data_IF_481315666523
#
_entry.id   IF_481315666523
#
_cell.length_a   1.000
_cell.length_b   1.000
_cell.length_c   1.000
_cell.angle_alpha   90.00
_cell.angle_beta   90.00
_cell.angle_gamma   90.00
#
_symmetry.space_group_name_H-M   'P 1'
#
loop_
_entity.id
_entity.type
_entity.pdbx_description
1 polymer ?
#
# COMPACT_ATOMS: atom_id res chain seq x y z
N UNK A 1 -78.55 -15.54 -21.65
CA UNK A 1 -78.53 -15.84 -20.08
C UNK A 1 -76.96 -15.98 -20.03
N UNK A 2 -76.60 -14.53 -19.56
CA UNK A 2 -74.84 -13.99 -19.18
C UNK A 2 -74.19 -15.12 -18.44
N UNK A 3 -73.15 -15.31 -18.85
CA UNK A 3 -71.79 -15.64 -17.67
C UNK A 3 -71.97 -15.02 -16.29
N UNK A 4 -72.25 -13.87 -15.81
CA UNK A 4 -72.48 -13.63 -14.96
C UNK A 4 -73.62 -14.47 -14.19
N UNK A 5 -74.77 -15.07 -14.61
CA UNK A 5 -75.30 -16.16 -13.84
C UNK A 5 -74.48 -17.38 -13.68
N UNK A 6 -73.68 -17.92 -14.63
CA UNK A 6 -72.91 -19.23 -14.91
C UNK A 6 -71.92 -18.69 -13.07
N UNK A 7 -71.29 -17.74 -13.54
CA UNK A 7 -69.99 -17.20 -12.33
C UNK A 7 -70.61 -17.14 -11.02
N UNK A 8 -71.94 -16.63 -10.88
CA UNK A 8 -72.93 -16.57 -9.55
C UNK A 8 -72.90 -17.80 -9.24
N UNK A 9 -73.34 -19.28 -9.57
CA UNK A 9 -73.23 -20.54 -8.81
C UNK A 9 -71.38 -21.19 -8.81
N UNK A 10 -70.53 -20.76 -9.19
CA UNK A 10 -69.25 -20.59 -8.06
C UNK A 10 -69.00 -20.04 -7.19
N UNK A 11 -70.45 -18.90 -6.74
CA UNK A 11 -70.24 -18.47 -5.20
C UNK A 11 -70.22 -19.34 -4.14
N UNK A 12 -68.94 -20.12 -3.62
CA UNK A 12 -68.47 -20.93 -2.36
C UNK A 12 -68.82 -20.17 -1.20
N UNK A 13 -69.32 -18.63 -1.15
CA UNK A 13 -69.16 -18.22 0.08
C UNK A 13 -70.34 -17.18 0.20
N UNK A 14 -71.73 -17.98 0.68
CA UNK A 14 -72.70 -17.71 1.01
C UNK A 14 -72.68 -16.52 2.18
N UNK A 15 -72.71 -15.57 1.61
CA UNK A 15 -73.46 -14.27 2.62
C UNK A 15 -74.29 -14.28 3.82
N UNK A 16 -73.89 -14.81 5.49
CA UNK A 16 -74.86 -14.95 6.03
C UNK A 16 -75.78 -13.58 6.17
N UNK A 17 -77.29 -13.57 5.85
CA UNK A 17 -78.04 -12.30 6.59
C UNK A 17 -77.78 -11.63 7.75
N UNK A 18 -77.75 -10.12 7.11
CA UNK A 18 -76.79 -9.45 8.42
C UNK A 18 -77.96 -9.47 9.75
N UNK A 19 -79.18 -9.74 9.58
CA UNK A 19 -80.43 -10.10 11.08
C UNK A 19 -79.83 -11.11 11.75
N UNK A 20 -78.81 -12.07 11.04
CA UNK A 20 -78.05 -13.40 12.40
C UNK A 20 -76.69 -13.37 13.14
N UNK A 21 -76.16 -11.70 12.42
CA UNK A 21 -75.27 -11.18 13.26
C UNK A 21 -75.58 -10.10 14.41
N UNK A 22 -74.68 -10.68 15.47
CA UNK A 22 -74.71 -9.72 16.19
C UNK A 22 -73.28 -9.15 16.45
N UNK A 23 -73.18 -7.71 16.58
CA UNK A 23 -71.61 -6.97 16.72
C UNK A 23 -71.24 -7.24 18.60
N UNK A 24 -70.40 -8.05 18.71
CA UNK A 24 -70.15 -7.97 20.46
C UNK A 24 -68.25 -6.53 20.45
N UNK A 25 -68.62 -6.09 21.55
CA UNK A 25 -67.74 -4.89 21.71
C UNK A 25 -66.07 -5.34 21.97
N UNK A 26 -66.36 -6.93 22.41
CA UNK A 26 -64.62 -7.71 22.41
C UNK A 26 -64.64 -8.29 21.50
N UNK A 27 -65.55 -8.14 20.28
CA UNK A 27 -65.38 -8.80 19.31
C UNK A 27 -64.63 -7.83 18.41
N UNK A 28 -65.24 -6.43 18.19
CA UNK A 28 -64.75 -5.39 18.13
C UNK A 28 -63.61 -5.35 18.24
N UNK A 29 -62.88 -5.56 18.99
CA UNK A 29 -61.26 -5.15 19.99
C UNK A 29 -60.61 -6.67 19.44
N UNK A 30 -60.96 -7.73 19.57
CA UNK A 30 -60.26 -8.40 18.86
C UNK A 30 -59.90 -8.44 17.19
N UNK A 31 -60.98 -8.09 16.74
CA UNK A 31 -60.81 -8.42 15.52
C UNK A 31 -59.66 -6.92 14.68
N UNK A 32 -59.89 -6.06 14.94
CA UNK A 32 -59.00 -4.57 15.35
C UNK A 32 -57.20 -5.57 15.57
N UNK A 33 -57.43 -5.73 16.63
CA UNK A 33 -55.95 -6.53 17.09
C UNK A 33 -55.41 -7.42 15.95
N UNK A 34 -56.36 -8.49 15.30
CA UNK A 34 -56.18 -9.45 14.56
C UNK A 34 -55.86 -8.13 12.83
N UNK A 35 -56.39 -7.14 12.86
CA UNK A 35 -56.20 -6.80 11.69
C UNK A 35 -54.37 -5.69 11.70
N UNK A 36 -54.23 -5.68 12.72
CA UNK A 36 -53.34 -4.78 12.98
C UNK A 36 -52.16 -6.45 13.28
N UNK A 37 -52.14 -7.23 13.89
CA UNK A 37 -51.40 -8.26 14.05
C UNK A 37 -50.69 -8.34 12.35
N UNK A 38 -51.85 -9.28 11.25
CA UNK A 38 -51.59 -9.55 10.21
C UNK A 38 -50.94 -8.82 9.41
N UNK A 39 -51.43 -7.26 9.59
CA UNK A 39 -50.29 -6.14 9.25
C UNK A 39 -49.27 -5.81 9.53
N UNK A 40 -48.52 -6.11 10.62
CA UNK A 40 -47.56 -5.74 11.21
C UNK A 40 -46.75 -7.27 10.57
N UNK A 41 -47.26 -8.46 10.64
CA UNK A 41 -46.48 -9.90 10.02
C UNK A 41 -46.52 -9.46 8.38
N UNK A 42 -47.12 -8.90 7.57
CA UNK A 42 -47.17 -8.65 6.56
C UNK A 42 -45.99 -7.75 6.29
N UNK A 43 -45.72 -6.66 6.87
CA UNK A 43 -45.01 -5.69 6.57
C UNK A 43 -43.78 -6.88 6.86
N UNK A 44 -43.43 -7.38 8.20
CA UNK A 44 -42.26 -8.07 8.38
C UNK A 44 -41.75 -9.21 6.76
N UNK A 45 -42.67 -9.85 6.39
CA UNK A 45 -42.55 -10.92 5.36
C UNK A 45 -41.76 -10.02 4.16
N UNK A 46 -43.25 -9.06 4.00
CA UNK A 46 -42.62 -8.30 2.74
C UNK A 46 -41.34 -7.99 2.73
N UNK A 47 -41.02 -7.00 3.81
CA UNK A 47 -39.40 -6.86 3.91
C UNK A 47 -38.05 -7.96 3.89
N UNK A 48 -38.51 -8.98 4.54
CA UNK A 48 -37.72 -10.13 4.52
C UNK A 48 -38.24 -10.73 2.76
N UNK A 49 -38.92 -10.53 1.57
CA UNK A 49 -38.58 -10.66 0.91
C UNK A 49 -38.09 -9.85 -0.19
N UNK A 50 -38.53 -8.45 0.20
CA UNK A 50 -37.23 -7.59 -0.07
C UNK A 50 -35.93 -7.59 -0.03
N UNK A 51 -35.59 -8.36 0.89
CA UNK A 51 -33.54 -8.20 1.82
C UNK A 51 -33.11 -9.40 0.29
N UNK A 52 -32.08 -9.01 0.03
CA UNK A 52 -31.83 -10.29 -0.75
C UNK A 52 -30.40 -10.66 0.54
N UNK A 53 -30.77 -12.09 0.34
CA UNK A 53 -29.46 -12.74 1.35
C UNK A 53 -28.69 -13.53 0.47
N UNK A 54 -27.21 -14.01 1.20
CA UNK A 54 -26.37 -14.41 0.31
C UNK A 54 -25.59 -15.49 1.10
N UNK A 55 -25.55 -16.65 -0.22
CA UNK A 55 -25.64 -17.95 -0.24
C UNK A 55 -24.05 -18.17 -0.13
N UNK A 56 -22.86 -18.44 0.84
CA UNK A 56 -21.45 -18.55 0.52
C UNK A 56 -20.72 -20.18 0.55
N UNK A 57 -20.01 -20.33 -0.69
CA UNK A 57 -20.01 -21.89 -0.97
C UNK A 57 -18.75 -21.75 -1.08
N UNK A 58 -17.74 -22.76 -0.40
CA UNK A 58 -16.55 -23.09 -0.88
C UNK A 58 -16.31 -23.69 -2.30
N UNK A 59 -15.35 -23.32 -3.13
CA UNK A 59 -15.60 -23.98 -4.30
C UNK A 59 -13.95 -23.72 -4.82
N UNK A 60 -13.14 -24.95 -5.64
CA UNK A 60 -12.07 -24.99 -6.10
C UNK A 60 -11.68 -23.73 -7.03
N UNK A 61 -11.28 -23.32 -6.77
CA UNK A 61 -10.36 -21.88 -7.74
C UNK A 61 -10.17 -22.72 -9.24
N UNK A 62 -10.44 -22.84 -10.26
CA UNK A 62 -10.17 -23.25 -12.02
C UNK A 62 -8.98 -21.82 -12.56
N UNK A 63 -8.90 -20.83 -11.88
CA UNK A 63 -7.90 -19.96 -12.71
C UNK A 63 -6.57 -20.41 -12.87
N UNK A 64 -5.99 -21.34 -12.59
CA UNK A 64 -4.54 -21.41 -12.49
C UNK A 64 -3.59 -20.77 -13.95
N UNK A 65 -2.88 -20.59 -13.81
CA UNK A 65 -2.25 -20.09 -14.80
C UNK A 65 -2.79 -18.86 -15.53
N UNK A 66 -3.16 -18.05 -14.99
CA UNK A 66 -3.66 -16.84 -15.47
C UNK A 66 -2.55 -15.81 -14.80
N UNK A 67 -2.23 -14.61 -15.39
CA UNK A 67 -1.54 -13.71 -14.49
C UNK A 67 -2.18 -12.50 -13.92
N UNK A 68 -1.87 -12.50 -12.41
CA UNK A 68 -2.24 -11.54 -11.56
C UNK A 68 -1.58 -10.48 -11.35
N UNK A 69 -2.21 -9.55 -11.10
CA UNK A 69 -1.91 -7.78 -11.12
C UNK A 69 -0.97 -7.82 -9.52
N UNK A 70 -0.62 -7.24 -9.30
CA UNK A 70 -0.09 -6.59 -7.24
C UNK A 70 0.13 -5.42 -7.42
N UNK A 71 -0.92 -4.56 -6.73
CA UNK A 71 -0.48 -3.38 -6.33
C UNK A 71 0.27 -3.07 -5.22
N UNK A 72 1.16 -1.97 -5.18
CA UNK A 72 1.78 -1.68 -4.05
C UNK A 72 1.83 -0.39 -4.00
N UNK A 73 2.30 0.52 -2.43
CA UNK A 73 2.47 1.70 -2.24
C UNK A 73 3.37 1.53 -0.76
N UNK A 74 4.53 1.42 -0.89
CA UNK A 74 5.35 0.75 0.48
C UNK A 74 6.38 2.18 0.18
N UNK A 75 6.57 2.48 1.65
CA UNK A 75 7.04 3.92 1.95
C UNK A 75 8.80 3.35 2.88
N UNK A 76 9.73 3.18 2.37
CA UNK A 76 11.01 3.00 3.19
C UNK A 76 11.71 4.24 3.75
N UNK A 77 11.22 4.67 5.14
CA UNK A 77 12.00 6.06 5.65
C UNK A 77 13.01 6.44 5.43
N UNK A 78 13.82 5.16 5.45
CA UNK A 78 15.41 5.42 5.70
C UNK A 78 16.54 4.92 4.36
N UNK A 79 15.91 5.11 3.61
CA UNK A 79 16.53 4.69 2.07
C UNK A 79 16.11 5.62 1.01
N UNK A 80 17.32 6.27 0.08
CA UNK A 80 17.35 6.96 -0.81
C UNK A 80 16.55 5.88 -1.90
N UNK A 81 16.30 6.39 -2.82
CA UNK A 81 15.40 5.91 -3.83
C UNK A 81 16.16 5.00 -5.42
N UNK A 82 17.28 5.53 -5.13
CA UNK A 82 18.49 4.85 -6.10
C UNK A 82 19.00 3.31 -5.60
N UNK A 83 18.38 3.41 -4.00
CA UNK A 83 19.55 1.50 -3.62
C UNK A 83 17.92 1.14 -3.28
N UNK A 84 16.62 1.62 -3.48
CA UNK A 84 15.32 1.22 -3.36
C UNK A 84 15.50 0.04 -4.85
N UNK A 85 15.43 -1.37 -4.93
CA UNK A 85 14.47 -2.09 -6.29
C UNK A 85 13.68 -2.94 -5.59
N UNK A 86 12.80 -3.22 -6.82
CA UNK A 86 12.12 -4.28 -6.58
C UNK A 86 11.70 -5.87 -7.51
N UNK A 87 12.25 -6.53 -7.10
CA UNK A 87 11.94 -7.92 -7.54
C UNK A 87 11.21 -8.92 -7.55
N UNK A 88 11.23 -9.52 -8.00
CA UNK A 88 10.29 -10.76 -7.83
C UNK A 88 11.17 -12.32 -8.78
N UNK A 89 10.14 -12.99 -7.42
CA UNK A 89 10.22 -14.58 -7.98
C UNK A 89 9.24 -15.46 -7.98
N UNK A 90 9.02 -16.55 -8.52
CA UNK A 90 8.01 -17.20 -8.10
C UNK A 90 8.34 -19.06 -7.82
N UNK A 91 7.49 -19.77 -7.75
CA UNK A 91 7.69 -20.95 -7.38
C UNK A 91 7.86 -21.77 -9.21
N UNK A 92 7.47 -21.36 -10.35
CA UNK A 92 7.93 -21.68 -11.25
C UNK A 92 9.18 -21.13 -11.83
N UNK A 93 9.87 -20.75 -11.41
CA UNK A 93 11.61 -20.30 -10.70
C UNK A 93 11.55 -19.24 -11.97
N UNK A 94 10.86 -18.43 -12.29
CA UNK A 94 11.17 -17.12 -13.13
C UNK A 94 11.66 -16.18 -11.98
N UNK A 95 12.70 -15.38 -12.31
CA UNK A 95 13.24 -14.24 -11.22
C UNK A 95 13.37 -13.37 -12.70
N UNK A 96 12.40 -12.03 -12.26
CA UNK A 96 12.83 -10.91 -12.26
C UNK A 96 13.55 -10.18 -11.37
N UNK A 97 14.73 -9.39 -11.57
CA UNK A 97 15.78 -8.49 -10.74
C UNK A 97 15.32 -7.01 -11.65
N UNK A 98 15.66 -6.26 -10.89
CA UNK A 98 15.39 -4.90 -10.85
C UNK A 98 14.05 -4.30 -12.00
N UNK A 99 12.87 -4.65 -11.38
CA UNK A 99 11.68 -4.47 -12.04
C UNK A 99 11.53 -2.87 -11.89
N UNK A 100 11.60 -2.33 -12.98
CA UNK A 100 11.48 -0.75 -13.36
C UNK A 100 9.97 -0.16 -14.30
N UNK A 101 9.32 -1.48 -14.84
CA UNK A 101 8.14 -1.35 -15.51
C UNK A 101 7.03 -1.12 -14.46
N UNK A 102 6.06 0.25 -14.83
CA UNK A 102 4.78 0.11 -14.04
C UNK A 102 5.47 0.71 -12.16
N UNK A 103 6.42 0.90 -11.92
CA UNK A 103 7.08 1.32 -10.51
C UNK A 103 7.63 2.71 -10.61
N UNK A 104 6.99 3.36 -9.97
CA UNK A 104 7.43 4.76 -9.47
C UNK A 104 7.97 4.73 -8.02
N UNK A 105 9.43 5.52 -7.96
CA UNK A 105 10.00 6.13 -6.73
C UNK A 105 9.56 7.39 -6.88
N UNK A 106 9.49 8.21 -5.39
CA UNK A 106 9.44 9.24 -4.95
C UNK A 106 10.36 9.37 -3.93
N UNK A 107 11.30 10.49 -3.83
CA UNK A 107 12.14 10.78 -2.46
C UNK A 107 11.16 11.40 -1.53
N UNK A 108 11.64 11.31 -0.72
CA UNK A 108 11.03 11.39 0.68
C UNK A 108 12.20 12.41 1.56
N UNK A 109 11.30 13.92 2.28
CA UNK A 109 12.42 14.18 3.09
C UNK A 109 12.14 13.57 4.57
N UNK A 110 12.83 13.57 5.68
CA UNK A 110 12.95 13.07 6.56
C UNK A 110 11.64 13.52 7.64
N UNK A 111 10.84 13.96 7.31
CA UNK A 111 9.56 14.48 7.65
C UNK A 111 8.55 13.40 7.01
N UNK A 112 8.92 12.65 6.04
CA UNK A 112 8.11 11.94 5.31
C UNK A 112 7.09 12.71 3.66
N UNK A 113 7.56 13.78 3.56
CA UNK A 113 6.84 14.81 2.32
C UNK A 113 7.91 14.62 1.83
N UNK A 114 6.79 14.89 0.32
CA UNK A 114 7.21 14.37 -1.00
C UNK A 114 8.09 15.43 -1.57
N UNK A 115 9.22 15.04 -1.57
CA UNK A 115 10.06 16.31 -2.53
C UNK A 115 10.37 16.17 -3.99
N UNK A 116 10.06 14.78 -4.86
CA UNK A 116 10.29 14.50 -6.04
C UNK A 116 10.03 13.27 -6.71
N UNK A 117 10.07 13.07 -7.82
CA UNK A 117 10.34 11.82 -8.31
C UNK A 117 11.77 11.36 -8.62
N UNK A 118 12.06 10.19 -8.44
CA UNK A 118 13.18 9.75 -8.26
C UNK A 118 13.20 9.40 -10.30
N UNK A 119 14.77 9.93 -11.01
CA UNK A 119 14.78 10.04 -12.14
C UNK A 119 15.15 8.51 -12.40
N UNK A 120 14.87 7.93 -13.26
CA UNK A 120 15.02 6.41 -13.81
C UNK A 120 16.54 6.13 -14.50
N UNK A 121 16.43 6.85 -15.05
CA UNK A 121 18.09 7.03 -16.23
C UNK A 121 19.37 6.36 -15.81
N UNK A 122 19.62 6.13 -14.62
CA UNK A 122 20.85 5.43 -13.93
C UNK A 122 20.76 3.95 -13.33
N UNK A 123 20.32 3.66 -14.32
CA UNK A 123 20.22 1.94 -13.52
C UNK A 123 21.87 1.48 -13.85
N UNK A 124 22.85 1.92 -14.39
CA UNK A 124 23.98 1.11 -13.77
C UNK A 124 25.18 3.05 -14.45
N UNK A 125 25.79 3.13 -13.42
CA UNK A 125 26.29 4.43 -14.05
C UNK A 125 27.78 3.73 -14.66
N UNK A 126 28.06 4.92 -15.83
CA UNK A 126 28.85 4.15 -16.52
C UNK A 126 30.66 4.77 -15.95
N UNK A 127 31.20 3.25 -15.92
CA UNK A 127 32.10 3.57 -15.24
C UNK A 127 33.47 3.96 -16.23
N UNK A 128 34.37 4.55 -16.26
CA UNK A 128 35.90 4.74 -16.93
C UNK A 128 36.30 3.26 -16.96
N UNK A 129 36.59 2.96 -18.55
CA UNK A 129 37.50 2.27 -18.85
C UNK A 129 39.29 2.68 -18.73
N UNK A 130 39.87 1.57 -17.97
CA UNK A 130 41.39 1.79 -17.63
C UNK A 130 42.15 2.36 -19.22
N UNK A 131 41.49 2.21 -20.77
CA UNK A 131 42.13 2.47 -21.32
C UNK A 131 41.39 3.45 -21.87
N UNK A 132 40.65 4.45 -21.33
CA UNK A 132 39.63 5.53 -22.16
C UNK A 132 40.99 6.34 -21.51
N UNK A 133 41.50 6.67 -20.81
CA UNK A 133 42.56 7.49 -20.38
C UNK A 133 44.05 7.69 -20.30
N UNK A 134 44.94 8.42 -20.82
CA UNK A 134 46.21 8.46 -20.96
C UNK A 134 46.95 9.00 -19.97
N UNK A 135 48.17 9.52 -19.77
CA UNK A 135 48.99 9.76 -18.66
C UNK A 135 48.23 10.77 -17.81
N UNK A 136 48.37 10.68 -16.76
CA UNK A 136 47.86 11.91 -15.62
C UNK A 136 47.90 13.18 -16.09
N UNK A 137 47.19 14.08 -15.96
CA UNK A 137 47.41 15.65 -15.98
C UNK A 137 48.97 15.98 -15.18
N UNK A 138 49.60 16.70 -15.14
CA UNK A 138 51.07 17.39 -14.53
C UNK A 138 50.66 18.45 -14.03
N UNK A 139 50.18 17.79 -12.30
CA UNK A 139 49.85 19.00 -11.46
C UNK A 139 50.02 17.91 -10.21
N UNK A 140 50.75 19.10 -9.37
CA UNK A 140 50.73 18.92 -7.98
C UNK A 140 49.73 18.65 -6.87
N UNK A 141 48.22 18.89 -7.71
CA UNK A 141 47.06 18.81 -6.67
C UNK A 141 46.95 17.46 -6.73
N UNK A 142 46.30 16.99 -5.42
CA UNK A 142 46.13 15.36 -4.95
C UNK A 142 44.67 15.20 -4.03
N UNK A 143 44.36 14.23 -3.63
CA UNK A 143 43.05 13.94 -3.41
C UNK A 143 43.64 14.01 -1.46
N UNK A 144 43.04 15.11 -0.79
CA UNK A 144 43.46 15.21 0.74
C UNK A 144 42.19 14.06 1.22
N UNK A 145 42.90 13.07 2.08
CA UNK A 145 42.71 12.34 2.71
C UNK A 145 42.14 12.82 4.69
N UNK A 146 40.45 12.88 4.23
CA UNK A 146 40.00 13.69 5.71
C UNK A 146 39.81 12.28 6.80
N UNK A 147 39.75 12.77 7.98
CA UNK A 147 39.40 12.03 9.29
C UNK A 147 38.48 12.78 10.11
N UNK A 148 38.50 12.47 11.13
CA UNK A 148 37.05 13.31 12.18
C UNK A 148 37.50 14.26 12.83
N UNK A 149 38.79 14.82 12.79
CA UNK A 149 39.29 15.78 13.22
C UNK A 149 39.58 16.84 11.95
N UNK A 150 40.16 16.19 10.92
CA UNK A 150 40.06 17.29 9.57
C UNK A 150 39.13 17.87 9.04
N UNK A 151 37.87 16.99 8.17
CA UNK A 151 37.08 16.99 8.24
C UNK A 151 36.28 18.39 8.24
N UNK A 152 35.70 18.72 8.98
CA UNK A 152 34.73 19.92 9.13
C UNK A 152 36.15 21.48 9.08
N UNK A 153 37.19 21.18 9.65
CA UNK A 153 38.34 22.62 9.24
C UNK A 153 38.43 22.77 7.68
N UNK A 154 38.60 21.44 7.05
CA UNK A 154 38.62 21.65 5.73
C UNK A 154 37.43 22.19 4.88
N UNK A 155 36.54 21.26 5.55
CA UNK A 155 35.39 22.21 4.48
C UNK A 155 34.80 23.89 5.27
N UNK A 156 35.28 24.09 6.11
CA UNK A 156 35.12 26.00 6.33
C UNK A 156 36.10 26.60 5.52
N UNK A 157 37.16 25.74 5.03
CA UNK A 157 38.35 26.27 4.59
C UNK A 157 38.54 26.24 3.23
N UNK A 158 37.42 26.05 2.43
CA UNK A 158 36.90 25.73 0.83
C UNK A 158 35.54 25.80 0.63
N UNK A 159 35.19 26.66 -0.63
CA UNK A 159 34.37 27.26 -1.04
C UNK A 159 32.94 25.94 -1.33
N UNK A 160 33.75 25.21 -2.24
CA UNK A 160 33.04 23.97 -2.53
C UNK A 160 34.16 22.67 -2.12
N UNK A 161 33.34 21.45 -1.61
CA UNK A 161 34.13 20.06 -1.40
C UNK A 161 33.40 19.25 -1.88
N UNK A 162 33.88 18.73 -2.70
CA UNK A 162 33.41 17.21 -3.13
C UNK A 162 34.26 16.26 -2.11
N UNK A 163 33.32 14.90 -1.27
CA UNK A 163 34.11 14.10 -0.59
C UNK A 163 33.47 12.91 -1.27
N UNK A 164 34.45 11.77 -1.58
CA UNK A 164 34.21 10.54 -1.52
C UNK A 164 34.76 9.67 -0.67
N UNK A 165 33.43 8.86 -0.02
CA UNK A 165 33.26 8.11 1.33
C UNK A 165 33.49 6.77 1.02
N UNK A 166 34.08 5.94 1.15
CA UNK A 166 34.80 4.64 0.61
C UNK A 166 35.30 3.63 1.32
N UNK A 167 35.47 2.48 1.10
CA UNK A 167 36.55 1.26 2.08
C UNK A 167 37.33 0.92 1.60
N UNK A 168 38.16 0.26 2.13
CA UNK A 168 39.42 -0.42 0.85
C UNK A 168 39.02 -1.68 0.32
N UNK A 169 37.74 -2.81 0.83
CA UNK A 169 37.51 -3.51 0.46
C UNK A 169 36.20 -3.52 -0.92
N UNK A 170 36.01 -2.18 -0.80
CA UNK A 170 34.67 -1.86 -1.70
C UNK A 170 35.57 -2.13 -3.32
N UNK A 171 34.94 -2.82 -3.68
CA UNK A 171 35.09 -2.96 -5.42
C UNK A 171 35.03 -1.85 -6.53
N UNK A 172 34.11 -1.20 -5.80
CA UNK A 172 33.68 -0.21 -6.79
C UNK A 172 34.41 1.19 -6.72
N UNK A 173 34.73 1.36 -5.21
CA UNK A 173 35.55 2.24 -4.72
C UNK A 173 37.36 2.53 -5.46
N UNK A 174 37.66 1.07 -5.29
CA UNK A 174 39.04 0.92 -5.80
C UNK A 174 38.86 1.28 -7.15
N UNK A 175 37.79 0.96 -7.82
CA UNK A 175 37.63 1.01 -9.35
C UNK A 175 37.53 2.69 -9.78
N UNK A 176 36.91 3.25 -8.74
CA UNK A 176 36.78 5.00 -8.62
C UNK A 176 38.20 5.49 -8.54
N UNK A 177 39.07 4.78 -8.05
CA UNK A 177 40.23 6.05 -7.29
C UNK A 177 41.33 6.02 -8.40
N UNK A 178 41.03 5.52 -9.78
CA UNK A 178 42.13 6.68 -10.46
C UNK A 178 41.29 7.71 -10.99
N UNK A 179 40.11 7.61 -11.20
CA UNK A 179 39.06 8.35 -11.90
C UNK A 179 39.15 9.54 -10.95
N UNK A 180 39.17 9.52 -9.27
CA UNK A 180 38.75 10.65 -8.82
C UNK A 180 40.46 11.08 -8.61
N UNK A 181 41.41 10.95 -9.13
CA UNK A 181 42.49 11.31 -8.87
C UNK A 181 43.17 11.98 -9.95
N UNK A 182 42.03 11.40 -10.57
CA UNK A 182 42.45 12.02 -12.19
C UNK A 182 41.71 13.91 -12.31
N UNK A 183 40.58 13.31 -11.75
CA UNK A 183 39.47 14.40 -11.22
C UNK A 183 40.03 16.04 -10.46
N UNK A 184 40.94 15.11 -9.21
CA UNK A 184 41.85 15.91 -8.83
C UNK A 184 42.39 17.06 -9.49
N UNK A 185 43.42 16.25 -10.01
CA UNK A 185 44.42 16.84 -11.33
C UNK A 185 44.11 17.67 -12.23
N UNK A 186 42.76 17.11 -12.71
CA UNK A 186 42.22 18.36 -13.66
C UNK A 186 42.01 19.50 -13.41
N UNK A 187 41.56 19.41 -11.88
CA UNK A 187 40.40 20.46 -11.39
C UNK A 187 41.29 21.98 -11.44
N UNK A 188 42.48 22.22 -11.25
CA UNK A 188 43.49 23.38 -11.47
C UNK A 188 43.92 23.81 -12.97
N UNK A 189 43.12 23.09 -13.65
CA UNK A 189 43.17 23.63 -15.21
C UNK A 189 41.89 24.14 -15.59
N UNK A 190 41.13 24.25 -14.65
CA UNK A 190 39.65 24.64 -15.17
C UNK A 190 39.30 25.70 -14.66
N UNK A 191 38.76 27.09 -15.07
CA UNK A 191 39.05 28.48 -14.72
C UNK A 191 38.25 28.64 -12.85
N UNK A 192 37.33 27.55 -12.79
CA UNK A 192 36.27 27.67 -11.94
C UNK A 192 36.96 26.59 -10.36
N UNK A 193 37.72 25.60 -10.82
CA UNK A 193 39.03 24.75 -10.13
C UNK A 193 39.64 25.26 -8.73
N UNK A 194 40.13 26.70 -8.85
CA UNK A 194 40.73 27.18 -7.82
C UNK A 194 39.30 27.02 -6.92
N UNK A 195 37.75 27.22 -6.88
CA UNK A 195 36.94 27.17 -5.73
C UNK A 195 36.52 25.81 -5.26
N UNK A 196 37.11 24.50 -5.62
CA UNK A 196 36.69 23.91 -6.26
C UNK A 196 37.82 22.74 -5.26
N UNK A 197 37.41 21.56 -4.48
CA UNK A 197 38.55 20.70 -3.88
C UNK A 197 37.60 19.73 -3.77
N UNK A 198 38.73 18.61 -3.62
CA UNK A 198 38.01 16.76 -3.80
C UNK A 198 39.21 16.84 -2.39
N UNK A 199 38.45 15.40 -2.05
CA UNK A 199 38.60 15.08 -0.93
C UNK A 199 38.15 13.68 -0.52
N UNK A 200 38.58 12.39 0.24
CA UNK A 200 38.02 11.24 0.62
C UNK A 200 38.26 10.89 1.82
N UNK A 201 37.11 10.28 2.47
CA UNK A 201 37.33 9.27 3.89
C UNK A 201 37.22 8.17 3.56
N UNK A 202 37.78 7.38 4.49
CA UNK A 202 38.25 5.69 4.56
C UNK A 202 37.18 5.71 6.15
N UNK A 203 35.83 5.35 5.89
CA UNK A 203 34.63 4.92 6.43
C UNK A 203 34.74 3.97 7.24
N UNK A 204 35.78 2.64 7.10
CA UNK A 204 36.21 1.59 7.73
C UNK A 204 37.30 2.15 8.90
N UNK A 205 38.03 3.04 8.71
CA UNK A 205 39.22 3.80 9.65
C UNK A 205 38.45 5.06 10.60
N UNK A 206 37.61 4.97 10.10
CA UNK A 206 36.45 6.32 10.68
C UNK A 206 34.65 6.05 10.79
N UNK A 207 34.31 5.13 11.41
CA UNK A 207 33.08 4.77 11.26
C UNK A 207 32.36 6.04 11.83
N UNK A 208 32.48 6.45 12.57
CA UNK A 208 31.51 7.68 13.21
C UNK A 208 31.42 8.67 12.64
N UNK A 209 32.21 9.19 11.68
CA UNK A 209 32.23 10.23 10.81
C UNK A 209 31.34 10.02 10.03
N UNK A 210 31.37 8.55 9.40
CA UNK A 210 30.53 7.96 8.13
C UNK A 210 29.17 7.78 8.88
N UNK A 211 28.57 7.31 9.90
CA UNK A 211 27.62 7.09 10.77
C UNK A 211 27.05 8.55 10.72
N UNK A 212 27.48 10.04 10.96
CA UNK A 212 27.27 11.20 11.05
C UNK A 212 26.41 11.33 10.11
N UNK A 213 27.35 11.40 8.86
CA UNK A 213 27.25 11.56 7.21
C UNK A 213 25.92 10.85 6.67
N UNK A 214 25.24 9.58 7.46
CA UNK A 214 24.10 8.91 6.94
C UNK A 214 25.25 7.89 5.51
N UNK A 215 26.59 7.77 5.65
CA UNK A 215 26.73 6.24 4.83
C UNK A 215 26.62 5.41 5.00
N UNK A 216 25.94 4.75 4.22
CA UNK A 216 25.76 3.40 3.92
C UNK A 216 26.27 2.30 2.72
N UNK A 217 26.22 3.48 1.27
CA UNK A 217 26.68 2.16 0.61
C UNK A 217 28.35 3.11 0.76
N UNK A 218 29.24 2.34 -0.79
CA UNK A 218 30.08 2.73 -0.99
C UNK A 218 30.25 2.96 -2.57
N UNK A 219 31.11 3.71 -3.48
CA UNK A 219 31.14 4.93 -3.01
C UNK A 219 30.29 5.67 -2.31
N UNK A 220 30.39 6.46 -2.01
CA UNK A 220 29.36 8.02 -1.41
C UNK A 220 29.69 9.10 -2.15
N UNK A 221 29.76 9.51 -2.92
CA UNK A 221 30.20 11.18 -3.26
C UNK A 221 29.31 12.09 -2.88
N UNK A 222 29.31 13.08 -1.88
CA UNK A 222 28.75 14.26 -1.11
C UNK A 222 29.33 15.00 -1.71
N UNK A 223 28.71 16.34 -2.03
CA UNK A 223 29.12 17.96 -2.44
C UNK A 223 28.67 18.54 -0.94
N UNK A 224 29.69 19.52 -0.60
CA UNK A 224 29.46 20.50 0.45
C UNK A 224 30.14 21.92 -0.01
N UNK A 225 29.16 22.88 0.98
CA UNK A 225 29.65 24.06 0.23
C UNK A 225 29.53 25.03 1.40
N UNK A 226 30.25 26.34 1.37
CA UNK A 226 30.31 27.72 2.27
C UNK A 226 30.87 26.87 3.97
N UNK A 227 31.40 25.35 4.09
CA UNK A 227 31.66 24.82 5.57
C UNK A 227 30.34 24.40 6.03
N UNK A 228 29.26 23.95 5.21
CA UNK A 228 28.45 23.40 5.92
C UNK A 228 28.48 21.80 5.99
N UNK A 229 28.21 21.32 6.96
CA UNK A 229 28.49 20.06 7.44
C UNK A 229 27.33 18.99 7.23
N UNK A 230 26.33 19.72 6.31
CA UNK A 230 25.08 19.26 5.98
C UNK A 230 25.65 19.34 4.22
N UNK A 231 25.45 17.89 3.12
CA UNK A 231 26.38 17.70 1.91
C UNK A 231 24.65 18.89 1.05
N UNK A 232 25.24 19.55 0.05
CA UNK A 232 24.02 19.90 -0.93
C UNK A 232 23.13 19.06 -1.48
N UNK A 233 24.28 17.77 -1.89
CA UNK A 233 23.64 16.63 -2.03
C UNK A 233 24.44 15.13 -3.03
N UNK A 234 24.22 14.17 -2.78
CA UNK A 234 24.91 12.96 -3.20
C UNK A 234 24.62 12.92 -4.18
N UNK A 235 25.77 12.33 -4.51
CA UNK A 235 25.91 12.02 -6.41
C UNK A 235 25.60 10.28 -6.66
N UNK A 236 24.94 10.49 -7.83
CA UNK A 236 23.96 9.22 -8.37
C UNK A 236 24.61 8.38 -9.49
N UNK A 237 25.56 9.79 -10.45
CA UNK A 237 25.73 9.70 -11.92
C UNK A 237 26.72 9.16 -12.21
N UNK A 238 27.13 9.04 -13.55
CA UNK A 238 28.31 8.54 -14.02
C UNK A 238 29.72 8.64 -13.37
N UNK A 239 30.60 7.76 -13.18
CA UNK A 239 31.90 8.05 -12.42
C UNK A 239 33.38 7.76 -13.54
N UNK A 240 32.96 8.79 -14.58
CA UNK A 240 34.22 9.45 -15.24
C UNK A 240 34.65 10.62 -14.77
N UNK A 241 35.49 10.91 -15.82
CA UNK A 241 35.83 12.42 -14.73
C UNK A 241 35.01 13.45 -15.86
N UNK A 242 34.96 13.25 -17.36
CA UNK A 242 33.39 14.02 -17.84
C UNK A 242 32.40 14.55 -16.98
N UNK A 243 31.50 13.52 -16.02
CA UNK A 243 30.50 13.65 -15.53
C UNK A 243 30.66 13.87 -14.36
N UNK A 244 32.07 14.07 -13.51
CA UNK A 244 32.13 14.77 -12.39
C UNK A 244 32.38 16.00 -12.81
N UNK A 245 33.18 16.44 -13.78
CA UNK A 245 33.56 17.53 -13.90
C UNK A 245 32.36 18.71 -14.41
N UNK A 246 31.06 17.93 -15.51
CA UNK A 246 30.30 18.57 -15.57
C UNK A 246 28.90 18.76 -14.44
N UNK A 247 29.12 17.81 -13.66
CA UNK A 247 28.72 18.33 -12.49
C UNK A 247 28.69 19.11 -11.36
N UNK A 248 30.30 19.30 -11.49
CA UNK A 248 30.81 20.48 -10.89
C UNK A 248 30.70 21.98 -11.24
N UNK A 249 30.91 21.83 -13.01
CA UNK A 249 30.05 23.33 -13.39
C UNK A 249 28.74 23.48 -13.66
N UNK A 250 27.76 22.52 -13.12
CA UNK A 250 26.58 22.64 -12.77
C UNK A 250 26.02 23.15 -11.61
N UNK A 251 27.01 22.50 -10.54
CA UNK A 251 26.88 23.27 -9.48
C UNK A 251 27.51 24.52 -8.63
N UNK A 252 28.29 25.08 -9.53
CA UNK A 252 28.92 26.96 -9.78
C UNK A 252 27.84 27.48 -10.57
N UNK A 253 27.33 27.38 -11.39
CA UNK A 253 26.57 27.69 -12.48
C UNK A 253 25.39 28.02 -11.52
N UNK A 254 25.18 27.89 -10.26
CA UNK A 254 23.96 27.70 -9.51
C UNK A 254 22.58 26.90 -9.82
N UNK A 255 22.94 26.23 -10.96
CA UNK A 255 21.66 24.97 -11.73
C UNK A 255 21.55 23.84 -10.69
N UNK A 256 20.57 24.52 -9.46
CA UNK A 256 20.18 23.17 -8.63
C UNK A 256 19.05 22.65 -9.42
N UNK A 257 19.07 21.65 -9.39
CA UNK A 257 17.87 20.42 -9.61
C UNK A 257 16.37 20.72 -9.01
N UNK A 258 15.61 20.34 -9.67
CA UNK A 258 14.30 20.82 -9.35
C UNK A 258 13.78 20.10 -7.95
N UNK A 259 14.56 18.82 -7.75
CA UNK A 259 14.81 18.34 -6.26
C UNK A 259 15.15 19.10 -5.15
N UNK A 260 16.47 19.47 -5.12
CA UNK A 260 17.45 19.78 -4.23
C UNK A 260 16.28 21.93 -4.22
N UNK A 261 16.30 22.42 -5.25
CA UNK A 261 15.34 23.49 -4.90
C UNK A 261 14.19 23.43 -4.17
N UNK A 262 13.42 22.16 -4.32
CA UNK A 262 12.54 22.50 -3.38
C UNK A 262 12.29 21.64 -2.12
N UNK A 263 13.68 20.54 -1.41
CA UNK A 263 14.23 20.65 -0.48
C UNK A 263 14.52 21.98 0.27
N UNK A 264 15.48 22.62 -0.24
CA UNK A 264 15.68 24.14 -0.05
C UNK A 264 14.26 25.28 0.63
N UNK A 265 13.82 24.89 -0.35
CA UNK A 265 12.04 25.56 0.30
C UNK A 265 11.11 25.05 1.25
N UNK A 266 11.48 23.63 1.43
CA UNK A 266 10.41 22.90 2.66
C UNK A 266 11.54 23.15 3.81
N UNK A 267 13.00 23.43 3.77
CA UNK A 267 13.68 23.29 5.25
C UNK A 267 13.55 25.14 5.52
N UNK A 268 13.70 26.25 4.43
CA UNK A 268 13.50 27.38 4.81
C UNK A 268 11.89 27.49 5.48
N UNK A 269 10.80 26.69 5.21
CA UNK A 269 9.68 27.21 5.60
C UNK A 269 9.30 26.45 6.86
N UNK A 270 10.47 25.45 7.08
CA UNK A 270 10.47 24.81 8.34
C UNK A 270 10.79 25.58 8.92
N UNK A 271 11.89 26.34 9.11
CA UNK A 271 12.94 27.25 9.55
C UNK A 271 12.30 28.32 10.48
N UNK A 272 11.53 29.23 9.39
CA UNK A 272 10.34 30.23 9.95
C UNK A 272 9.00 29.36 11.01
N UNK A 273 8.64 28.66 10.51
CA UNK A 273 7.73 27.62 11.30
C UNK A 273 8.17 27.71 12.82
N UNK A 274 9.29 27.08 12.68
CA UNK A 274 10.01 26.66 14.21
C UNK A 274 10.50 28.25 15.16
N UNK A 275 10.56 29.26 14.24
CA UNK A 275 11.16 30.43 14.24
C UNK A 275 9.38 31.40 15.58
N UNK A 276 8.55 30.87 14.76
CA UNK A 276 7.22 31.70 14.55
C UNK A 276 6.88 30.91 16.16
N UNK A 277 7.44 29.70 16.02
CA UNK A 277 6.68 28.70 17.21
C UNK A 277 7.61 28.71 18.65
N UNK A 278 8.74 29.78 18.78
CA UNK A 278 9.60 29.84 19.81
C UNK A 278 11.02 28.95 19.93
N UNK A 279 11.00 27.85 18.58
CA UNK A 279 11.64 25.90 19.03
C UNK A 279 13.10 27.03 18.23
N UNK A 280 14.30 26.48 18.97
CA UNK A 280 15.89 26.04 18.53
C UNK A 280 15.59 25.45 16.94
N UNK A 281 16.40 26.65 16.23
CA UNK A 281 16.05 26.03 14.48
C UNK A 281 17.58 24.81 14.75
N UNK A 282 16.49 24.05 14.28
CA UNK A 282 17.66 22.45 14.69
C UNK A 282 18.83 23.40 13.30
N UNK A 283 19.92 22.63 13.93
CA UNK A 283 20.90 22.64 12.56
C UNK A 283 21.03 21.63 11.88
N UNK A 284 20.70 22.01 10.34
CA UNK A 284 20.65 21.22 9.03
C UNK A 284 20.32 20.22 9.45
N UNK A 285 19.09 19.12 9.84
CA UNK A 285 18.79 18.00 9.64
C UNK A 285 20.00 17.58 8.45
N UNK A 286 20.97 16.66 8.80
CA UNK A 286 21.22 16.06 8.17
C UNK A 286 20.53 14.78 8.27
N UNK A 287 19.78 13.80 7.23
CA UNK A 287 19.10 12.75 7.43
C UNK A 287 18.68 12.33 6.75
N UNK A 288 19.00 10.60 6.50
CA UNK A 288 18.60 10.04 5.21
C UNK A 288 17.50 10.33 4.72
N UNK A 289 17.44 10.65 3.11
CA UNK A 289 16.29 10.62 2.61
C UNK A 289 15.73 9.28 2.28
N UNK A 290 13.92 9.52 2.33
CA UNK A 290 13.06 8.14 2.24
C UNK A 290 12.73 8.41 1.19
N UNK A 291 12.23 6.85 0.71
CA UNK A 291 11.82 6.71 -0.31
C UNK A 291 10.12 5.77 -0.56
N UNK A 292 9.40 6.43 -1.05
CA UNK A 292 8.10 6.03 -1.42
C UNK A 292 8.53 5.12 -2.66
N UNK A 293 7.97 3.51 -3.16
CA UNK A 293 7.74 3.10 -4.12
C UNK A 293 6.15 2.54 -4.31
N UNK A 294 5.93 2.95 -5.57
CA UNK A 294 4.39 3.05 -5.74
C UNK A 294 3.97 1.98 -7.09
N UNK A 295 3.47 1.55 -7.31
CA UNK A 295 2.92 1.07 -8.79
C UNK A 295 2.08 -0.66 -8.61
N UNK A 296 2.46 -1.54 -9.90
CA UNK A 296 1.96 -3.14 -9.58
C UNK A 296 3.04 -3.31 -10.42
N UNK A 297 2.82 -4.74 -10.20
CA UNK A 297 3.58 -6.15 -10.69
C UNK A 297 2.59 -6.87 -11.66
N UNK A 298 3.12 -7.40 -12.77
CA UNK A 298 2.63 -8.19 -13.20
C UNK A 298 3.32 -9.64 -12.97
N UNK A 299 2.28 -10.42 -12.06
CA UNK A 299 3.01 -11.95 -11.80
C UNK A 299 1.96 -13.16 -12.49
N UNK A 300 2.47 -14.53 -12.10
CA UNK A 300 1.90 -15.79 -12.39
C UNK A 300 0.58 -15.73 -11.29
N UNK A 301 0.17 -15.90 -11.43
CA UNK A 301 -1.26 -16.81 -10.59
C UNK A 301 -0.68 -17.80 -9.83
N UNK A 302 0.49 -18.13 -9.20
CA UNK A 302 1.31 -18.95 -8.86
C UNK A 302 1.67 -18.26 -7.32
N UNK A 303 2.09 -19.51 -6.38
CA UNK A 303 2.75 -19.38 -4.82
C UNK A 303 4.25 -18.60 -5.30
N UNK A 304 4.67 -17.35 -4.50
CA UNK A 304 5.66 -16.29 -4.53
C UNK A 304 6.10 -15.76 -3.97
N UNK A 305 7.00 -14.74 -4.30
CA UNK A 305 7.31 -13.30 -3.52
C UNK A 305 7.90 -12.30 -4.40
N UNK A 306 7.31 -11.19 -4.23
CA UNK A 306 8.10 -10.19 -4.24
C UNK A 306 9.11 -9.39 -3.14
N UNK A 307 9.83 -8.72 -3.18
CA UNK A 307 10.98 -7.87 -2.34
C UNK A 307 11.40 -6.93 -2.39
N UNK A 308 11.22 -5.39 -1.88
CA UNK A 308 12.17 -4.69 -2.14
C UNK A 308 13.80 -5.12 -1.58
N UNK A 309 14.63 -4.93 -2.88
CA UNK A 309 15.87 -4.96 -2.24
C UNK A 309 16.42 -3.64 -1.72
N UNK A 310 17.25 -3.66 -0.66
CA UNK A 310 17.69 -2.24 -0.26
C UNK A 310 18.76 -1.69 -0.46
N UNK A 311 18.98 -2.11 -1.87
CA UNK A 311 20.60 -2.18 -2.40
C UNK A 311 20.47 -2.14 -3.85
N UNK A 312 21.63 -1.19 -3.68
CA UNK A 312 22.20 -1.12 -5.31
C UNK A 312 23.07 -1.74 -6.14
N UNK A 313 22.94 -2.60 -7.15
CA UNK A 313 24.02 -3.30 -7.46
C UNK A 313 25.61 -2.92 -7.96
N UNK A 314 25.31 -1.49 -8.05
CA UNK A 314 26.83 -0.69 -8.56
C UNK A 314 27.39 -0.15 -7.09
N UNK A 315 26.63 -0.44 -6.01
CA UNK A 315 27.48 0.17 -5.04
C UNK A 315 27.46 -1.26 -4.07
N UNK A 316 28.64 -0.57 -2.80
CA UNK A 316 29.11 -1.88 -2.13
C UNK A 316 28.46 -1.65 -0.76
N UNK A 317 27.56 -2.29 -0.59
CA UNK A 317 26.84 -1.71 0.91
C UNK A 317 27.17 -2.99 2.14
N UNK A 318 27.33 -2.21 3.49
CA UNK A 318 27.63 -2.92 4.52
C UNK A 318 25.75 -3.42 4.85
N UNK A 319 25.78 -4.55 5.02
CA UNK A 319 24.43 -5.12 5.78
C UNK A 319 24.13 -4.43 7.23
N UNK A 320 25.11 -4.31 7.85
CA UNK A 320 24.77 -3.70 9.26
C UNK A 320 24.43 -2.06 9.50
N UNK A 321 24.13 -1.32 8.21
CA UNK A 321 24.15 -0.28 8.33
C UNK A 321 22.26 -0.16 7.62
N UNK A 322 21.94 -0.74 7.26
CA UNK A 322 20.37 -1.21 6.41
C UNK A 322 19.56 -1.72 7.26
N UNK A 323 18.30 -0.66 7.14
CA UNK A 323 17.38 -1.18 8.43
C UNK A 323 15.91 -1.63 7.44
N UNK A 324 15.44 -2.37 7.29
CA UNK A 324 14.29 -3.14 6.81
C UNK A 324 12.81 -2.39 6.88
N UNK A 325 13.04 -1.50 7.71
CA UNK A 325 11.86 -0.31 8.53
C UNK A 325 11.00 0.19 7.43
N UNK A 326 9.82 0.12 7.26
CA UNK A 326 8.46 0.77 6.24
C UNK A 326 7.61 0.55 6.54
N UNK A 327 6.70 1.79 5.98
CA UNK A 327 5.36 1.24 5.90
C UNK A 327 4.84 1.09 4.46
N UNK A 328 3.75 0.46 4.89
CA UNK A 328 2.77 -0.06 3.95
C UNK A 328 1.46 0.82 3.47
N UNK A 329 1.45 1.50 2.29
CA UNK A 329 0.26 2.63 2.57
C UNK A 329 -0.92 1.54 1.76
N UNK A 330 -0.45 1.04 1.05
CA UNK A 330 -1.90 0.24 0.32
C UNK A 330 -0.67 -1.00 -0.50
N UNK A 331 -1.55 -2.35 0.12
CA UNK A 331 -1.27 -3.54 -1.01
C UNK A 331 -2.40 -4.57 -1.10
N UNK A 332 -2.68 -4.89 -2.58
CA UNK A 332 -3.59 -5.04 -2.65
C UNK A 332 -3.36 -6.17 -4.14
N UNK A 333 -4.09 -7.18 -4.34
CA UNK A 333 -3.86 -8.14 -5.44
C UNK A 333 -5.55 -8.27 -6.22
N UNK A 334 -5.15 -8.19 -7.99
CA UNK A 334 -6.17 -8.14 -8.96
C UNK A 334 -6.29 -6.75 -9.80
N UNK A 335 -7.08 -6.90 -10.62
CA UNK A 335 -7.41 -5.30 -11.50
C UNK A 335 -8.54 -4.36 -10.79
N UNK A 336 -8.23 -3.24 -11.16
CA UNK A 336 -9.64 -2.46 -11.05
C UNK A 336 -10.57 -2.63 -11.58
N UNK A 337 -11.90 -2.95 -10.76
CA UNK A 337 -12.83 -3.32 -10.65
C UNK A 337 -13.17 -1.71 -12.10
N UNK A 338 -14.57 -2.10 -12.97
CA UNK A 338 -15.01 -0.73 -13.53
C UNK A 338 -16.55 -1.06 -13.25
N UNK A 339 -17.08 0.56 -13.31
CA UNK A 339 -17.54 0.74 -12.61
C UNK A 339 -19.33 0.13 -12.46
N UNK A 340 -19.01 -0.74 -13.86
CA UNK A 340 -19.87 -1.87 -13.91
C UNK A 340 -20.12 -2.87 -13.56
N UNK A 341 -18.96 -3.01 -12.89
CA UNK A 341 -18.38 -4.48 -12.12
C UNK A 341 -18.86 -4.01 -10.44
N UNK A 342 -18.09 -3.16 -10.27
CA UNK A 342 -18.47 -2.50 -8.80
C UNK A 342 -20.27 -2.37 -8.45
N UNK A 343 -21.33 -2.12 -9.48
CA UNK A 343 -22.53 -1.95 -9.17
C UNK A 343 -23.20 -3.63 -9.03
N UNK A 344 -22.30 -4.37 -9.23
CA UNK A 344 -22.29 -5.81 -9.22
C UNK A 344 -22.64 -6.59 -7.76
N UNK A 345 -21.18 -5.92 -7.06
CA UNK A 345 -21.19 -5.92 -5.90
C UNK A 345 -22.13 -5.57 -4.44
N UNK A 346 -22.41 -6.58 -3.45
CA UNK A 346 -23.13 -6.01 -2.07
C UNK A 346 -22.53 -4.52 -1.43
N UNK A 347 -23.38 -4.01 -1.09
CA UNK A 347 -22.80 -2.74 -0.79
C UNK A 347 -21.58 -2.72 0.54
N UNK A 348 -21.75 -3.43 1.17
CA UNK A 348 -20.96 -4.38 2.24
C UNK A 348 -19.07 -4.75 1.36
N UNK A 349 -19.76 -5.52 0.61
CA UNK A 349 -18.10 -5.98 -0.19
C UNK A 349 -17.83 -4.67 -1.13
N UNK A 350 -18.63 -3.36 -1.33
CA UNK A 350 -17.76 -2.74 -1.59
C UNK A 350 -16.85 -1.11 -1.30
N UNK A 351 -17.20 -1.80 0.10
CA UNK A 351 -16.61 -1.05 1.42
C UNK A 351 -15.51 -1.51 1.95
N UNK A 352 -15.89 -2.89 1.72
CA UNK A 352 -14.61 -4.09 2.29
C UNK A 352 -13.52 -4.17 0.59
N UNK A 353 -13.52 -4.06 0.16
CA UNK A 353 -12.89 -4.03 -1.16
C UNK A 353 -11.81 -3.50 -1.38
N UNK A 354 -11.56 -1.98 -0.74
CA UNK A 354 -10.54 -1.18 -1.05
C UNK A 354 -9.74 -1.43 1.00
N UNK A 355 -10.28 -1.91 1.75
CA UNK A 355 -9.85 -2.33 2.99
C UNK A 355 -8.74 -3.92 3.32
N UNK A 356 -7.29 -3.31 3.29
CA UNK A 356 -6.47 -4.78 3.33
C UNK A 356 -6.12 -4.52 4.51
N UNK A 357 -5.63 -5.66 5.01
CA UNK A 357 -4.97 -5.49 6.65
C UNK A 357 -3.47 -5.06 6.73
N UNK A 358 -2.81 -4.94 5.42
CA UNK A 358 -1.36 -3.91 5.52
C UNK A 358 -1.77 -2.51 5.57
N UNK A 359 -2.66 -2.33 5.17
CA UNK A 359 -3.09 -0.77 4.74
C UNK A 359 -2.30 0.18 5.90
N UNK A 360 -1.90 0.87 5.31
CA UNK A 360 -1.64 2.02 6.81
C UNK A 360 -0.61 1.71 7.55
N UNK A 361 -0.48 0.38 7.60
CA UNK A 361 0.43 -0.21 8.60
C UNK A 361 1.87 0.03 8.61
N UNK A 362 2.52 0.17 9.70
CA UNK A 362 3.72 0.65 10.58
C UNK A 362 4.66 -0.51 10.82
N UNK A 363 5.89 -0.96 10.03
CA UNK A 363 6.99 -1.94 10.59
C UNK A 363 8.39 -1.52 10.55
N UNK A 364 8.43 -1.05 12.22
CA UNK A 364 9.69 -0.94 12.12
C UNK A 364 10.22 -2.43 12.69
N UNK A 365 11.84 -2.37 11.87
CA UNK A 365 12.83 -3.30 11.97
C UNK A 365 13.53 -3.38 13.65
N UNK A 366 13.73 -4.00 14.64
CA UNK A 366 14.72 -3.45 16.03
C UNK A 366 16.03 -3.97 15.48
N UNK A 367 16.43 -4.69 14.61
CA UNK A 367 17.78 -5.19 14.31
C UNK A 367 17.94 -4.79 12.51
N UNK A 368 18.90 -4.25 13.10
CA UNK A 368 19.88 -4.09 11.18
C UNK A 368 20.58 -5.02 11.14
N UNK A 369 20.42 -5.32 9.38
CA UNK A 369 20.87 -6.49 8.72
C UNK A 369 19.57 -7.62 8.91
N UNK A 370 18.75 -7.58 9.41
CA UNK A 370 17.22 -8.82 9.29
C UNK A 370 16.11 -7.97 8.32
N UNK A 371 16.25 -9.22 7.63
CA UNK A 371 14.98 -9.12 6.76
C UNK A 371 13.69 -8.75 7.11
N UNK A 372 12.90 -8.48 7.29
CA UNK A 372 11.29 -8.08 7.19
C UNK A 372 10.44 -8.61 6.21
N UNK A 373 9.84 -9.91 6.69
CA UNK A 373 8.44 -10.64 5.72
C UNK A 373 7.03 -10.54 6.27
N UNK A 374 6.72 -10.65 5.12
CA UNK A 374 4.89 -10.58 5.06
C UNK A 374 4.59 -11.76 4.79
N UNK A 375 3.78 -12.40 5.43
CA UNK A 375 3.41 -14.03 4.27
C UNK A 375 1.86 -13.73 4.78
N UNK A 376 1.84 -13.58 3.13
CA UNK A 376 0.43 -13.56 2.80
C UNK A 376 -0.68 -14.46 1.74
N UNK A 377 -1.66 -14.77 2.78
CA UNK A 377 -2.33 -16.14 1.98
C UNK A 377 -3.47 -15.19 1.41
N UNK A 378 -3.76 -15.37 0.00
CA UNK A 378 -5.05 -14.80 -1.16
C UNK A 378 -5.44 -15.82 -1.16
N UNK A 379 -7.30 -15.36 -0.91
CA UNK A 379 -8.16 -16.06 -1.32
C UNK A 379 -8.85 -15.49 -2.34
N UNK A 380 -9.40 -15.69 -3.41
CA UNK A 380 -10.26 -15.30 -4.47
C UNK A 380 -11.88 -15.47 -3.92
N UNK A 381 -12.78 -14.48 -3.91
CA UNK A 381 -13.87 -14.52 -3.40
C UNK A 381 -14.78 -13.86 -4.71
N UNK A 382 -15.60 -14.71 -5.37
CA UNK A 382 -16.41 -14.83 -6.56
C UNK A 382 -17.87 -14.11 -6.55
N UNK A 383 -18.19 -13.33 -6.37
CA UNK A 383 -19.65 -12.79 -6.64
C UNK A 383 -20.43 -13.10 -8.25
N UNK A 384 -21.33 -14.44 -7.92
CA UNK A 384 -21.70 -14.47 -9.06
C UNK A 384 -23.44 -13.78 -8.85
N UNK A 385 -23.97 -13.37 -10.12
CA UNK A 385 -25.05 -13.08 -9.81
C UNK A 385 -25.85 -13.62 -10.52
N UNK A 386 -27.30 -13.41 -10.60
CA UNK A 386 -28.75 -13.98 -10.78
C UNK A 386 -29.02 -13.95 -12.81
N UNK A 387 -27.75 -13.07 -13.04
CA UNK A 387 -27.57 -13.76 -14.51
C UNK A 387 -26.68 -14.30 -14.84
N UNK A 388 -25.97 -15.33 -14.20
CA UNK A 388 -24.61 -15.85 -14.20
C UNK A 388 -23.14 -15.05 -14.72
N UNK A 389 -23.10 -14.12 -15.00
CA UNK A 389 -21.98 -13.21 -14.40
C UNK A 389 -21.56 -13.36 -13.36
N UNK A 390 -20.35 -13.22 -13.16
CA UNK A 390 -18.96 -13.44 -12.14
C UNK A 390 -17.94 -12.69 -12.04
N UNK A 391 -18.18 -11.77 -10.96
CA UNK A 391 -16.67 -11.12 -10.48
C UNK A 391 -16.11 -11.29 -9.47
N UNK A 392 -14.92 -11.65 -10.01
CA UNK A 392 -13.82 -11.89 -8.83
C UNK A 392 -12.56 -10.93 -8.26
N UNK A 393 -12.46 -11.11 -6.87
CA UNK A 393 -12.29 -9.96 -6.07
C UNK A 393 -11.46 -10.72 -5.41
N UNK A 394 -10.19 -10.56 -4.85
CA UNK A 394 -9.29 -10.88 -3.78
C UNK A 394 -9.24 -10.37 -2.49
N UNK A 395 -9.04 -10.97 -1.86
CA UNK A 395 -8.78 -10.89 -0.84
C UNK A 395 -7.79 -11.52 0.49
N UNK A 396 -7.13 -11.45 1.02
CA UNK A 396 -5.70 -11.66 1.65
C UNK A 396 -5.65 -11.49 3.21
N UNK A 397 -4.94 -12.59 4.21
CA UNK A 397 -4.77 -12.73 5.15
C UNK A 397 -3.25 -12.25 5.25
N UNK A 398 -2.64 -11.88 6.45
CA UNK A 398 -1.51 -11.46 6.45
C UNK A 398 -0.76 -11.84 7.91
N UNK A 399 0.70 -12.12 8.11
CA UNK A 399 1.50 -11.80 8.97
C UNK A 399 2.81 -11.50 8.72
N UNK A 400 3.05 -10.68 9.66
CA UNK A 400 4.80 -10.21 9.92
C UNK A 400 5.32 -10.97 10.73
N UNK A 401 6.67 -11.06 10.04
CA UNK A 401 7.91 -11.78 11.22
C UNK A 401 9.39 -11.08 10.65
N UNK A 402 9.96 -10.98 11.53
CA UNK A 402 11.63 -10.74 11.15
C UNK A 402 12.95 -11.65 11.19
N UNK A 403 13.56 -12.14 10.27
CA UNK A 403 14.53 -13.32 10.43
C UNK A 403 15.95 -12.46 10.15
N UNK A 404 17.12 -12.95 10.83
CA UNK A 404 18.59 -12.39 10.89
C UNK A 404 18.68 -13.19 9.03
N UNK A 405 19.30 -12.37 8.16
CA UNK A 405 19.73 -12.59 6.84
C UNK A 405 21.37 -12.77 7.05
N UNK A 406 22.03 -14.00 6.72
CA UNK A 406 23.39 -13.95 7.10
C UNK A 406 24.07 -14.22 5.59
N UNK A 407 23.25 -14.65 4.67
CA UNK A 407 24.06 -14.58 3.03
C UNK A 407 24.04 -13.31 2.32
N UNK A 408 22.79 -12.86 2.31
CA UNK A 408 22.36 -11.72 1.90
C UNK A 408 22.09 -10.64 2.44
N UNK A 409 21.77 -9.52 1.46
CA UNK A 409 21.44 -8.32 2.19
C UNK A 409 20.21 -7.88 2.53
N UNK A 410 19.83 -7.23 3.50
CA UNK A 410 18.15 -7.03 4.36
C UNK A 410 17.67 -6.55 3.30
N UNK A 411 16.31 -7.27 3.44
CA UNK A 411 15.27 -6.75 1.68
C UNK A 411 14.18 -6.90 2.94
N UNK A 412 12.94 -6.20 2.10
CA UNK A 412 11.45 -6.33 2.77
C UNK A 412 10.72 -7.55 1.74
N UNK A 413 10.63 -8.29 2.02
CA UNK A 413 10.00 -9.65 1.47
C UNK A 413 8.50 -9.56 1.56
N UNK A 414 7.96 -9.77 0.41
CA UNK A 414 6.38 -9.81 0.46
C UNK A 414 6.15 -11.50 0.15
N UNK A 415 6.24 -12.62 0.44
CA UNK A 415 5.68 -13.73 0.50
C UNK A 415 4.47 -14.12 0.45
N UNK A 416 3.90 -14.16 -0.92
CA UNK A 416 2.16 -14.80 -0.90
C UNK A 416 2.16 -15.83 -1.49
N UNK A 417 0.68 -16.02 -1.19
CA UNK A 417 0.57 -18.05 -1.25
C UNK A 417 -0.64 -17.84 -1.58
N UNK A 418 -1.57 -18.36 -2.69
CA UNK A 418 -2.73 -18.21 -3.13
C UNK A 418 -3.43 -19.83 -2.68
N UNK A 419 -4.76 -19.50 -2.04
CA UNK A 419 -4.96 -20.28 -1.37
C UNK A 419 -6.19 -21.64 -2.75
N UNK A 420 -5.83 -22.74 -3.27
CA UNK A 420 -6.61 -23.37 -4.16
C UNK A 420 -8.21 -23.27 -4.34
N UNK A 421 -9.04 -22.58 -2.79
CA UNK A 421 -10.15 -23.04 -2.60
C UNK A 421 -10.15 -21.29 -2.93
N UNK A 422 -11.68 -20.88 -3.56
CA UNK A 422 -12.08 -19.85 -3.73
C UNK A 422 -13.52 -19.91 -2.77
N UNK A 423 -13.87 -18.75 -2.17
CA UNK A 423 -15.22 -18.10 -1.81
C UNK A 423 -16.60 -17.72 -2.85
N UNK A 424 -16.92 -18.64 -3.53
CA UNK A 424 -18.33 -18.36 -4.20
C UNK A 424 -19.81 -17.57 -3.49
N UNK A 425 -19.92 -16.58 -3.56
CA UNK A 425 -20.77 -15.97 -3.40
C UNK A 425 -21.85 -15.92 -4.18
N UNK A 426 -23.25 -16.13 -3.66
CA UNK A 426 -24.22 -15.96 -4.72
C UNK A 426 -25.59 -15.30 -3.94
N UNK A 427 -26.32 -15.19 -4.45
CA UNK A 427 -27.80 -13.97 -4.25
C UNK A 427 -28.78 -15.62 -3.72
N UNK A 428 -29.18 -15.34 -3.00
CA UNK A 428 -30.13 -16.22 -2.33
C UNK A 428 -31.59 -15.57 -2.28
N UNK A 429 -31.85 -15.47 -3.25
CA UNK A 429 -33.36 -14.99 -3.20
C UNK A 429 -34.49 -15.87 -3.19
N UNK A 430 -35.38 -15.28 -2.67
CA UNK A 430 -36.73 -15.90 -2.23
C UNK A 430 -37.68 -16.18 -3.49
N UNK A 431 -38.23 -16.98 -3.59
CA UNK A 431 -38.83 -17.05 -4.78
C UNK A 431 -40.41 -16.60 -5.00
N UNK A 432 -41.40 -15.64 -5.75
CA UNK A 432 -42.20 -15.12 -5.53
C UNK A 432 -43.62 -15.95 -5.08
N UNK A 433 -44.02 -17.07 -5.35
CA UNK A 433 -44.58 -17.91 -4.97
C UNK A 433 -44.57 -18.65 -3.40
N UNK A 434 -43.27 -18.24 -2.38
CA UNK A 434 -42.84 -18.30 -1.02
C UNK A 434 -43.94 -17.57 -0.29
N UNK A 435 -43.35 -16.02 -0.65
CA UNK A 435 -44.07 -14.95 -0.41
C UNK A 435 -45.62 -15.00 -0.43
N UNK A 436 -46.34 -15.59 -1.65
CA UNK A 436 -47.79 -15.21 -1.34
C UNK A 436 -48.53 -17.12 -0.73
N UNK A 437 -47.37 -17.78 -0.75
CA UNK A 437 -48.01 -18.81 0.48
C UNK A 437 -47.90 -18.54 1.80
N UNK A 438 -46.66 -17.94 2.25
CA UNK A 438 -46.52 -17.29 3.48
C UNK A 438 -47.51 -16.17 3.99
N UNK A 439 -48.27 -15.26 2.76
CA UNK A 439 -49.23 -14.12 2.94
C UNK A 439 -50.45 -14.68 3.30
N UNK A 440 -50.79 -15.83 2.51
CA UNK A 440 -51.90 -17.03 2.63
C UNK A 440 -51.89 -17.23 4.25
N UNK A 441 -50.73 -17.86 4.72
CA UNK A 441 -50.93 -18.11 5.97
C UNK A 441 -50.89 -17.55 7.04
N UNK A 442 -50.65 -16.33 6.59
CA UNK A 442 -50.72 -15.27 7.58
C UNK A 442 -51.80 -14.72 8.03
N UNK A 443 -52.90 -14.24 6.70
CA UNK A 443 -54.30 -14.28 6.93
C UNK A 443 -55.23 -15.31 7.45
N UNK A 444 -54.70 -16.38 7.43
CA UNK A 444 -55.34 -17.76 7.48
C UNK A 444 -54.89 -18.35 9.08
N UNK A 445 -53.82 -18.28 9.47
CA UNK A 445 -53.42 -18.31 10.86
C UNK A 445 -53.97 -17.62 12.10
N UNK A 446 -54.04 -16.00 11.05
CA UNK A 446 -54.44 -14.67 12.40
C UNK A 446 -56.14 -15.10 12.60
N UNK A 447 -56.27 -15.24 11.50
CA UNK A 447 -58.23 -15.41 11.50
C UNK A 447 -58.69 -16.60 12.55
N UNK A 448 -57.87 -17.59 12.05
CA UNK A 448 -58.20 -19.23 12.92
C UNK A 448 -57.88 -18.78 14.71
N UNK A 449 -57.18 -18.25 14.20
CA UNK A 449 -56.90 -18.12 16.24
C UNK A 449 -56.87 -17.04 16.89
N UNK A 450 -57.66 -15.97 16.27
CA UNK A 450 -58.98 -14.83 16.83
C UNK A 450 -60.05 -15.26 16.78
N UNK A 451 -60.16 -16.74 16.02
CA UNK A 451 -61.74 -17.12 16.33
C UNK A 451 -61.71 -17.76 17.61
N UNK A 452 -60.66 -18.74 17.78
CA UNK A 452 -60.49 -19.63 18.78
C UNK A 452 -60.27 -18.79 20.11
N UNK A 453 -59.60 -17.70 20.13
CA UNK A 453 -59.88 -16.90 21.22
C UNK A 453 -61.11 -15.81 21.37
N UNK A 454 -61.73 -15.50 20.63
CA UNK A 454 -63.15 -14.97 20.58
C UNK A 454 -64.15 -16.45 21.43
N UNK A 455 -64.29 -17.67 20.89
CA UNK A 455 -64.86 -18.46 20.95
C UNK A 455 -64.32 -18.94 23.12
N UNK A 456 -63.31 -19.09 23.01
CA UNK A 456 -63.29 -19.01 24.51
C UNK A 456 -63.44 -17.59 25.36
N UNK A 457 -63.12 -16.24 25.18
CA UNK A 457 -63.72 -15.23 25.76
C UNK A 457 -65.29 -15.23 26.09
N UNK A 458 -65.88 -15.70 25.23
CA UNK A 458 -67.53 -15.69 24.90
C UNK A 458 -68.10 -16.82 25.80
N UNK A 459 -67.21 -18.16 25.76
CA UNK A 459 -67.86 -19.29 26.66
C UNK A 459 -67.56 -18.77 28.10
N UNK A 460 -66.06 -18.21 28.52
CA UNK A 460 -65.83 -17.69 29.65
C UNK A 460 -66.73 -16.98 30.35
N UNK A 461 -66.75 -15.70 29.65
CA UNK A 461 -67.70 -13.92 30.16
C UNK A 461 -69.38 -15.30 29.78
N UNK A 462 -69.89 -16.26 29.34
CA UNK A 462 -71.12 -16.81 29.85
C UNK A 462 -71.07 -17.79 30.76
N UNK A 463 -69.78 -18.51 31.44
CA UNK A 463 -69.90 -19.27 32.20
C UNK A 463 -69.67 -18.31 33.39
N UNK A 464 -69.31 -16.97 33.57
CA UNK A 464 -68.87 -16.20 34.83
C UNK A 464 -70.01 -15.55 35.31
N UNK A 465 -71.24 -15.02 33.98
CA UNK A 465 -72.48 -14.33 34.16
C UNK A 465 -73.69 -15.44 34.88
N UNK A 466 -73.46 -16.81 34.27
CA UNK A 466 -74.32 -17.62 35.55
C UNK A 466 -73.23 -17.77 36.77
N UNK A 467 -72.34 -17.57 37.14
CA UNK A 467 -72.02 -17.77 38.19
C UNK A 467 -72.48 -16.69 39.23
N UNK A 468 -72.58 -15.38 38.94
CA UNK A 468 -72.87 -14.06 39.53
C UNK A 468 -74.26 -14.02 39.42
N UNK A 469 -75.39 -14.71 38.88
CA UNK A 469 -77.04 -14.93 38.99
C UNK A 469 -77.12 -15.99 40.22
#
# INVERSE_FOLDING_TARGET
>A
MGAIDVLKKWDFYKKIPEDLTVSTLPGVGLSIAGCFIMFVLFILEFNSYLTVDYKYDIVMDEGLDQTMRINFNITVPDLPCEFASVDVSDMTGTRKHNMTSNIFKIRLDQKGRSVGLAQENQIKPRFADDAEYGELPESDATVTILDEDTFEPFLKQHHYVAVDFFAPWCVWCRRMEPVWTRVAKTLPSLHYGQQLRVASVDCQAHPQLCLTQFIRAYPSILFYKDGDLSPVEMYFGDRTVEAFVGKFKQLMDGKMDAVEARKKELFEQDKKNAHDQGHAIARSAVGPEGCRLYGHLYVKRVPGNFHVHLANPAYSMDSSLVNASHTVNELWFGEHLVSGEMAKLPREAQTQLYTHRLDNEGFTSFYKNHTYVHYIKVVTNSYVQSDGSEVNVYKYTAHSNEYLETEDLPSIMFRYDLSPMSVRISEDTVPFYHFVTSACAIIGGVFTVIGIFDQVIHQTSRALNKKVL
#
